data_IF_208380651914
#
_entry.id   IF_208380651914
#
_cell.length_a   1.000
_cell.length_b   1.000
_cell.length_c   1.000
_cell.angle_alpha   90.00
_cell.angle_beta   90.00
_cell.angle_gamma   90.00
#
_symmetry.space_group_name_H-M   'P 1'
#
loop_
_entity.id
_entity.type
_entity.pdbx_description
1 polymer ?
#
# COMPACT_ATOMS: atom_id res chain seq x y z
N UNK A 1 -10.11 11.32 1.30
CA UNK A 1 -9.29 9.64 1.35
C UNK A 1 -8.24 9.84 0.84
N UNK A 2 -8.04 9.72 -0.99
CA UNK A 2 -6.67 10.08 -1.16
C UNK A 2 -5.42 9.98 -1.14
N UNK A 3 -5.60 11.43 -0.26
CA UNK A 3 -4.24 12.37 0.20
C UNK A 3 -4.26 11.31 1.56
N UNK A 4 -4.76 10.74 2.39
CA UNK A 4 -4.34 10.40 3.71
C UNK A 4 -3.88 9.07 3.16
N UNK A 5 -4.27 8.10 2.11
CA UNK A 5 -3.87 6.97 1.68
C UNK A 5 -2.29 7.18 1.18
N UNK A 6 -2.16 7.75 0.48
CA UNK A 6 -0.77 8.74 0.06
C UNK A 6 -0.10 9.03 1.01
N UNK A 7 0.06 9.76 2.03
CA UNK A 7 0.77 9.94 2.99
C UNK A 7 0.99 8.88 4.22
N UNK A 8 -0.06 7.86 4.35
CA UNK A 8 0.30 6.69 5.27
C UNK A 8 1.12 5.83 4.35
N UNK A 9 1.01 5.46 2.98
CA UNK A 9 2.19 4.57 2.69
C UNK A 9 3.01 5.20 2.18
N UNK A 10 3.44 6.62 1.82
CA UNK A 10 4.71 7.39 1.62
C UNK A 10 5.56 7.18 3.01
N UNK A 11 4.97 7.30 4.11
CA UNK A 11 5.51 7.54 5.50
C UNK A 11 5.86 5.87 6.18
N UNK A 12 5.29 4.63 5.45
CA UNK A 12 5.49 3.96 5.68
C UNK A 12 7.02 3.33 5.14
N UNK A 13 6.73 3.32 3.67
CA UNK A 13 8.25 3.57 2.53
C UNK A 13 9.20 4.33 3.14
N UNK A 14 9.25 5.39 3.83
CA UNK A 14 10.29 6.34 4.13
C UNK A 14 11.06 5.74 5.20
N UNK A 15 10.39 5.07 6.14
CA UNK A 15 10.77 4.47 6.65
C UNK A 15 11.85 3.13 6.88
N UNK A 16 11.56 2.72 5.66
CA UNK A 16 11.97 1.53 4.79
C UNK A 16 12.99 1.80 4.27
N UNK A 17 12.80 3.04 3.68
CA UNK A 17 13.85 3.36 2.67
C UNK A 17 15.01 3.43 2.75
N UNK A 18 16.44 2.97 1.68
CA UNK A 18 17.89 2.33 1.56
C UNK A 18 18.23 3.88 1.79
N UNK A 19 17.63 4.52 0.86
CA UNK A 19 18.24 6.03 0.68
C UNK A 19 17.20 7.18 0.56
N UNK A 20 17.63 8.26 1.97
CA UNK A 20 17.03 9.10 2.12
C UNK A 20 16.82 10.24 1.37
N UNK A 21 17.34 10.54 0.13
CA UNK A 21 17.68 11.38 -0.77
C UNK A 21 16.36 11.08 -2.66
N UNK A 22 15.92 9.60 -1.91
CA UNK A 22 14.76 9.11 -2.75
C UNK A 22 13.73 9.74 -2.61
N UNK A 23 13.33 10.66 -3.91
CA UNK A 23 11.67 11.35 -3.80
C UNK A 23 10.42 10.32 -4.22
N UNK A 24 9.62 9.58 -3.30
CA UNK A 24 8.87 8.90 -3.45
C UNK A 24 7.86 9.10 -4.15
N UNK A 25 7.51 8.87 -5.39
CA UNK A 25 6.73 9.24 -6.27
C UNK A 25 5.44 7.92 -6.93
N UNK A 26 4.54 7.81 -7.33
CA UNK A 26 3.70 6.57 -8.03
C UNK A 26 4.22 5.37 -8.73
N UNK A 27 5.33 6.35 -9.48
CA UNK A 27 6.12 5.74 -10.57
C UNK A 27 7.54 4.65 -9.50
N UNK A 28 7.77 5.19 -8.67
CA UNK A 28 9.23 4.70 -7.99
C UNK A 28 8.56 3.13 -7.67
N UNK A 29 10.02 2.28 -7.89
CA UNK A 29 9.57 0.82 -7.76
C UNK A 29 10.19 0.18 -6.46
N UNK A 30 9.32 -0.48 -6.03
CA UNK A 30 9.44 -0.81 -4.47
C UNK A 30 10.68 -1.87 -4.28
N UNK A 31 11.14 -2.91 -4.70
CA UNK A 31 12.28 -3.53 -5.06
C UNK A 31 13.91 -2.50 -5.25
N UNK A 32 13.83 -2.27 -6.50
CA UNK A 32 15.10 -1.46 -7.03
C UNK A 32 14.79 0.05 -6.44
N UNK A 33 13.97 0.97 -6.17
CA UNK A 33 14.56 2.47 -5.57
C UNK A 33 14.49 2.34 -4.03
N UNK A 34 13.51 2.05 -3.41
CA UNK A 34 13.03 1.60 -2.29
C UNK A 34 14.50 0.93 -1.18
N UNK A 35 14.54 -0.53 -1.78
CA UNK A 35 15.25 -1.89 -1.51
C UNK A 35 13.75 -2.83 -0.75
N UNK A 36 12.93 -2.69 -0.76
CA UNK A 36 11.66 -3.53 -0.32
C UNK A 36 11.75 -4.94 -0.50
N UNK A 37 12.25 -6.35 0.15
CA UNK A 37 12.16 -7.40 -0.02
C UNK A 37 11.05 -7.87 0.32
N UNK A 38 10.67 -8.94 -0.07
CA UNK A 38 9.28 -10.27 0.30
C UNK A 38 8.80 -9.78 1.26
N UNK A 39 9.80 -9.79 2.14
CA UNK A 39 9.79 -10.13 3.69
C UNK A 39 8.84 -8.46 4.24
N UNK A 40 9.80 -7.65 3.54
CA UNK A 40 8.94 -5.91 3.26
C UNK A 40 7.54 -5.77 3.21
N UNK A 41 7.30 -6.65 2.13
CA UNK A 41 6.04 -6.59 1.55
C UNK A 41 4.84 -7.18 2.35
N UNK A 42 5.44 -8.67 2.89
CA UNK A 42 4.05 -9.02 3.62
C UNK A 42 4.27 -7.79 4.85
N UNK A 43 4.85 -7.28 5.38
CA UNK A 43 4.70 -6.28 6.65
C UNK A 43 3.84 -4.96 6.10
N UNK A 44 4.45 -4.74 4.86
CA UNK A 44 3.49 -3.76 4.48
C UNK A 44 2.37 -3.99 4.36
N UNK A 45 2.23 -4.87 3.39
CA UNK A 45 0.33 -5.95 3.40
C UNK A 45 0.07 -6.01 4.67
N UNK A 46 0.36 -6.43 5.46
CA UNK A 46 -0.55 -6.68 7.03
C UNK A 46 -1.09 -5.20 7.66
N UNK A 47 0.23 -4.29 7.62
CA UNK A 47 0.07 -3.07 8.43
C UNK A 47 -0.91 -2.14 7.41
N UNK A 48 -1.54 -2.30 5.94
CA UNK A 48 -2.58 -1.65 5.09
C UNK A 48 -3.59 -2.30 5.38
N UNK A 49 -3.73 -4.00 5.62
CA UNK A 49 -4.85 -4.27 6.38
C UNK A 49 -5.71 -3.85 7.18
N UNK A 50 -4.92 -3.87 8.47
CA UNK A 50 -5.04 -3.44 9.66
C UNK A 50 -5.40 -1.82 9.86
N UNK A 51 -4.62 -0.74 9.29
CA UNK A 51 -4.85 0.24 8.82
C UNK A 51 -6.14 0.68 8.44
N UNK A 52 -6.26 -0.02 7.17
CA UNK A 52 -7.51 0.35 6.28
C UNK A 52 -8.61 -0.84 6.28
N UNK A 53 -8.52 -1.47 7.28
CA UNK A 53 -9.50 -2.84 7.15
C UNK A 53 -9.99 -3.71 5.77
N UNK A 54 -8.68 -3.63 5.21
CA UNK A 54 -9.30 -4.11 4.09
C UNK A 54 -8.28 -6.01 3.93
N UNK A 55 -8.45 -6.31 2.81
CA UNK A 55 -8.10 -7.51 2.74
C UNK A 55 -7.14 -7.89 1.25
N UNK A 56 -5.61 -7.92 1.56
CA UNK A 56 -5.13 -7.87 0.78
C UNK A 56 -4.38 -9.45 -0.04
N UNK A 57 -4.89 -9.93 -1.09
CA UNK A 57 -4.48 -11.63 -1.58
C UNK A 57 -2.86 -11.24 -1.85
N UNK A 58 -2.39 -12.42 -1.55
CA UNK A 58 -1.01 -13.17 -2.54
C UNK A 58 -0.81 -12.38 -3.65
N UNK A 59 -1.71 -12.74 -4.14
CA UNK A 59 -1.60 -12.52 -5.32
C UNK A 59 -1.63 -10.75 -5.79
N UNK A 60 -2.27 -10.24 -5.48
CA UNK A 60 -2.21 -8.51 -5.37
C UNK A 60 -0.58 -8.41 -4.72
N UNK A 61 -0.72 -8.79 -3.35
CA UNK A 61 0.74 -8.67 -3.38
C UNK A 61 2.14 -8.86 -4.17
N UNK A 62 1.98 -9.72 -4.50
CA UNK A 62 3.04 -10.40 -5.97
C UNK A 62 2.85 -9.64 -7.27
N UNK A 63 1.63 -8.49 -7.11
CA UNK A 63 1.51 -7.98 -8.22
C UNK A 63 1.68 -6.21 -8.04
N UNK A 64 2.47 -5.87 -6.76
CA UNK A 64 2.96 -4.89 -6.16
C UNK A 64 4.15 -4.42 -6.86
N UNK A 65 4.48 -3.89 -7.89
CA UNK A 65 5.63 -3.64 -8.02
C UNK A 65 5.99 -1.84 -7.75
N UNK A 66 4.83 -1.40 -7.86
CA UNK A 66 5.04 0.29 -7.86
C UNK A 66 4.50 0.78 -6.33
N UNK A 67 4.95 2.13 -5.84
CA UNK A 67 4.31 2.62 -4.97
C UNK A 67 2.55 2.72 -5.59
N UNK A 68 2.61 3.12 -6.93
CA UNK A 68 1.30 3.63 -7.48
C UNK A 68 0.55 2.39 -6.88
N UNK A 69 0.67 1.00 -7.88
CA UNK A 69 0.25 -0.04 -7.61
C UNK A 69 -0.30 -0.16 -5.92
N UNK A 70 0.03 -0.21 -4.87
CA UNK A 70 -0.33 -0.46 -3.55
C UNK A 70 -1.01 1.08 -3.12
N UNK A 71 -0.97 1.99 -4.07
CA UNK A 71 -2.26 3.20 -3.90
C UNK A 71 -3.48 2.52 -4.17
N UNK A 72 -2.75 2.38 -5.52
CA UNK A 72 -4.56 1.68 -6.38
C UNK A 72 -5.36 0.66 -5.80
N UNK A 73 -4.48 -0.42 -5.43
CA UNK A 73 -4.96 -1.58 -4.66
C UNK A 73 -5.72 -1.21 -3.20
N UNK A 74 -5.23 -0.03 -2.45
CA UNK A 74 -5.91 0.40 -1.42
C UNK A 74 -6.93 0.76 -1.37
N UNK A 75 -7.06 2.01 -2.81
CA UNK A 75 -7.84 2.83 -3.07
C UNK A 75 -9.41 1.97 -3.79
N UNK A 76 -9.02 0.92 -3.79
CA UNK A 76 -9.45 -0.17 -4.69
C UNK A 76 -10.38 -0.58 -3.96
N UNK A 77 -10.34 -1.21 -2.59
CA UNK A 77 -10.42 -1.93 -2.15
C UNK A 77 -11.61 -1.14 -0.84
N UNK A 78 -11.16 0.17 -0.63
CA UNK A 78 -11.75 1.09 0.05
C UNK A 78 -13.20 1.39 -0.33
N UNK A 79 -13.30 1.36 -2.23
CA UNK A 79 -14.06 1.35 -3.04
C UNK A 79 -15.11 0.57 -2.90
N UNK A 80 -14.68 -0.34 -2.49
CA UNK A 80 -15.61 -1.89 -2.72
C UNK A 80 -16.21 -1.79 -1.33
N UNK A 81 -15.56 -1.08 -0.57
CA UNK A 81 -15.94 -1.49 1.09
C UNK A 81 -17.61 -0.04 1.21
N UNK A 82 -17.38 0.84 0.52
CA UNK A 82 -17.93 2.04 0.44
C UNK A 82 -19.26 1.52 -0.21
N UNK A 83 -19.36 0.66 -0.88
CA UNK A 83 -20.47 0.65 -1.97
C UNK A 83 -21.24 -0.88 -1.07
N UNK A 84 -20.80 -1.37 -0.30
CA UNK A 84 -21.53 -2.42 0.88
C UNK A 84 -22.98 -1.46 1.75
N UNK A 85 -23.98 -1.35 1.35
CA UNK A 85 -25.19 -1.16 2.37
C UNK A 85 -24.66 -1.76 3.48
N UNK A 86 -23.68 -1.02 4.84
CA UNK A 86 -23.79 -1.80 5.81
C UNK A 86 -25.62 -2.02 6.60
N UNK A 87 -25.89 -3.67 6.28
CA UNK A 87 -26.56 -4.32 6.52
C UNK A 87 -26.51 -4.52 8.17
N UNK A 88 -26.78 -3.32 9.14
CA UNK A 88 -26.71 -3.52 10.43
C UNK A 88 -27.83 -4.30 10.65
N UNK A 89 -27.61 -5.61 11.76
CA UNK A 89 -28.38 -6.60 12.52
C UNK A 89 -27.96 -6.66 13.80
#
# INVERSE_FOLDING_TARGET
MEQLIRYQVERMLHRKRRNPAVVITPATRLQEDIGVDSIDLVELAINLEHRFHIEITDAEMEAMRTVGDVLACVDHHLSLLEAQPVTAR
#
